data_IF_239898052899
#
_entry.id   IF_239898052899
#
_cell.length_a   1.000
_cell.length_b   1.000
_cell.length_c   1.000
_cell.angle_alpha   90.00
_cell.angle_beta   90.00
_cell.angle_gamma   90.00
#
_symmetry.space_group_name_H-M   'P 1'
#
loop_
_entity.id
_entity.type
_entity.pdbx_description
1 polymer ?
#
# COMPACT_ATOMS: atom_id res chain seq x y z
N UNK A 1 50.81 3.33 -44.71
CA UNK A 1 49.64 2.82 -44.68
C UNK A 1 49.66 2.02 -43.56
N UNK A 2 50.79 2.24 -42.50
CA UNK A 2 50.59 0.95 -41.19
C UNK A 2 49.61 1.89 -40.13
N UNK A 3 49.50 3.25 -40.31
CA UNK A 3 49.14 3.75 -39.09
C UNK A 3 47.61 4.14 -39.17
N UNK A 4 47.20 4.18 -40.11
CA UNK A 4 45.35 4.10 -40.30
C UNK A 4 44.80 2.80 -40.14
N UNK A 5 45.52 1.91 -39.89
CA UNK A 5 45.46 0.40 -39.21
C UNK A 5 45.03 0.15 -38.15
N UNK A 6 45.92 1.12 -37.25
CA UNK A 6 46.16 0.26 -36.11
C UNK A 6 45.30 1.62 -35.19
N UNK A 7 44.59 2.78 -35.93
CA UNK A 7 43.60 3.70 -35.10
C UNK A 7 42.04 2.82 -35.32
N UNK A 8 41.47 1.93 -36.66
CA UNK A 8 40.63 1.51 -36.79
C UNK A 8 40.34 0.02 -35.59
N UNK A 9 41.86 -0.45 -35.46
CA UNK A 9 41.65 -1.68 -34.65
C UNK A 9 41.74 -1.17 -33.27
N UNK A 10 42.28 0.03 -33.06
CA UNK A 10 41.99 0.76 -31.52
C UNK A 10 39.85 1.36 -31.36
N UNK A 11 39.87 1.79 -32.20
CA UNK A 11 38.26 1.85 -32.25
C UNK A 11 37.44 1.03 -32.23
N UNK A 12 37.56 -0.13 -32.99
CA UNK A 12 36.91 -1.15 -32.43
C UNK A 12 37.05 -2.24 -31.69
N UNK A 13 37.84 -1.94 -30.93
CA UNK A 13 37.95 -2.71 -29.20
C UNK A 13 37.38 -1.88 -28.13
N UNK A 14 37.07 -0.59 -28.57
CA UNK A 14 36.55 0.30 -27.52
C UNK A 14 35.46 0.19 -27.56
N UNK A 15 34.37 -0.11 -29.01
CA UNK A 15 32.88 -0.37 -28.75
C UNK A 15 32.54 -1.54 -28.25
N UNK A 16 33.45 -2.69 -27.83
CA UNK A 16 33.29 -3.70 -27.06
C UNK A 16 33.20 -3.86 -25.66
N UNK A 17 33.88 -2.50 -24.80
CA UNK A 17 34.20 -2.63 -23.58
C UNK A 17 32.69 -1.88 -23.10
N UNK A 18 31.88 -1.16 -24.14
CA UNK A 18 30.56 -0.86 -23.51
C UNK A 18 29.77 -1.12 -22.84
N UNK A 19 29.53 -2.14 -23.37
CA UNK A 19 27.73 -3.38 -23.33
C UNK A 19 27.75 -3.83 -22.13
N UNK A 20 28.84 -3.94 -21.66
CA UNK A 20 29.11 -5.47 -20.05
C UNK A 20 28.84 -4.52 -18.73
N UNK A 21 28.50 -3.34 -18.70
CA UNK A 21 28.59 -2.27 -17.23
C UNK A 21 26.90 -2.36 -17.11
N UNK A 22 26.12 -2.30 -17.99
CA UNK A 22 24.90 -2.33 -18.14
C UNK A 22 24.18 -3.21 -17.15
N UNK A 23 24.51 -4.20 -17.32
CA UNK A 23 23.74 -5.83 -16.51
C UNK A 23 23.91 -6.03 -15.31
N UNK A 24 25.68 -5.43 -14.99
CA UNK A 24 25.87 -6.39 -13.65
C UNK A 24 25.10 -5.40 -12.53
N UNK A 25 24.64 -4.31 -12.85
CA UNK A 25 24.19 -3.09 -11.85
C UNK A 25 22.39 -3.50 -11.43
N UNK A 26 22.23 -4.86 -12.05
CA UNK A 26 20.70 -5.06 -12.37
C UNK A 26 20.52 -6.57 -10.93
N UNK A 27 21.87 -7.20 -10.61
CA UNK A 27 21.64 -8.09 -9.80
C UNK A 27 21.57 -8.27 -8.16
N UNK A 28 21.62 -6.85 -7.93
CA UNK A 28 22.04 -6.65 -6.58
C UNK A 28 20.47 -5.72 -6.04
N UNK A 29 19.34 -5.21 -6.83
CA UNK A 29 18.26 -5.12 -6.18
C UNK A 29 16.97 -6.15 -6.09
N UNK A 30 17.32 -6.55 -4.82
CA UNK A 30 16.06 -7.43 -3.78
C UNK A 30 15.02 -6.29 -3.45
N UNK A 31 14.40 -5.78 -4.12
CA UNK A 31 12.87 -5.31 -3.68
C UNK A 31 12.86 -5.77 -1.85
N UNK A 32 12.87 -4.50 -1.26
CA UNK A 32 12.71 -4.69 0.04
C UNK A 32 11.05 -4.84 0.24
N UNK A 33 11.11 -5.72 1.97
CA UNK A 33 10.03 -6.36 1.82
C UNK A 33 8.81 -5.07 1.72
N UNK A 34 7.65 -4.84 1.11
CA UNK A 34 6.44 -3.79 1.39
C UNK A 34 5.64 -4.77 3.11
N UNK A 35 5.78 -2.81 3.61
CA UNK A 35 5.21 -3.17 5.16
C UNK A 35 3.81 -2.76 4.94
N UNK A 36 2.96 -3.50 5.10
CA UNK A 36 1.62 -2.70 5.56
C UNK A 36 1.64 -2.35 6.99
N UNK A 37 0.73 -0.88 7.14
CA UNK A 37 0.68 -0.66 8.31
C UNK A 37 -0.57 -1.82 8.89
N UNK A 38 -0.37 -2.06 10.11
CA UNK A 38 -0.93 -2.42 11.36
C UNK A 38 -2.20 -1.85 11.81
N UNK A 39 -1.93 -0.55 11.57
CA UNK A 39 -2.88 0.40 12.36
C UNK A 39 -3.35 1.14 11.15
N UNK A 40 -4.89 1.47 11.06
CA UNK A 40 -5.91 2.15 10.43
C UNK A 40 -6.87 2.44 11.65
N UNK A 41 -7.84 3.38 11.43
CA UNK A 41 -8.60 3.78 11.82
C UNK A 41 -9.52 4.36 10.91
N UNK A 42 -10.89 3.51 10.90
CA UNK A 42 -11.83 3.38 10.07
C UNK A 42 -12.85 3.67 10.83
N UNK A 43 -14.03 4.65 10.53
CA UNK A 43 -15.15 5.35 10.95
C UNK A 43 -16.56 4.49 10.02
N UNK A 44 -17.19 4.03 10.46
CA UNK A 44 -17.87 3.72 10.06
C UNK A 44 -19.33 4.56 9.98
N UNK A 45 -19.04 5.50 9.01
CA UNK A 45 -19.81 6.54 8.58
C UNK A 45 -21.19 6.02 7.68
N UNK A 46 -22.36 6.04 7.89
CA UNK A 46 -23.29 6.03 7.05
C UNK A 46 -23.04 7.01 5.96
N UNK A 47 -22.43 5.99 4.59
CA UNK A 47 -22.15 7.17 3.23
C UNK A 47 -23.49 7.56 2.82
N UNK A 48 -24.78 7.39 3.39
CA UNK A 48 -25.62 8.45 2.89
C UNK A 48 -26.37 9.08 3.44
N UNK A 49 -26.27 9.16 4.94
CA UNK A 49 -27.07 10.08 5.83
C UNK A 49 -25.82 10.33 7.54
N UNK A 50 -25.42 11.66 7.16
CA UNK A 50 -24.71 11.68 8.57
C UNK A 50 -25.45 12.23 9.96
N UNK A 51 -26.89 11.93 10.12
CA UNK A 51 -27.91 11.78 11.00
C UNK A 51 -28.32 10.41 11.40
N UNK A 52 -27.37 9.60 10.92
CA UNK A 52 -27.45 8.66 11.70
C UNK A 52 -26.45 7.66 11.56
N UNK A 53 -26.36 6.67 12.82
CA UNK A 53 -25.25 6.34 13.49
C UNK A 53 -25.88 4.48 13.38
N UNK A 54 -24.88 3.65 13.59
CA UNK A 54 -25.27 2.00 13.95
C UNK A 54 -25.30 2.02 14.65
N UNK A 55 -26.50 1.51 15.59
CA UNK A 55 -27.14 1.56 16.72
C UNK A 55 -27.37 -0.61 17.12
N UNK A 56 -27.17 -0.54 18.52
CA UNK A 56 -27.36 -1.92 19.05
C UNK A 56 -28.81 -1.47 19.89
N UNK A 57 -29.58 -2.62 19.12
CA UNK A 57 -31.25 -2.15 19.28
C UNK A 57 -31.54 -2.02 20.69
N UNK A 58 -31.97 -0.63 20.85
CA UNK A 58 -32.51 -0.86 22.48
C UNK A 58 -31.98 -1.08 23.08
N UNK A 59 -30.12 -0.65 22.92
CA UNK A 59 -29.46 -0.67 23.85
C UNK A 59 -29.00 -2.17 24.27
N UNK A 60 -29.57 -3.22 23.43
CA UNK A 60 -28.93 -4.84 23.90
C UNK A 60 -27.97 -4.68 23.76
N UNK A 61 -26.87 -5.58 25.00
CA UNK A 61 -25.60 -5.46 25.01
C UNK A 61 -25.12 -7.14 24.91
N UNK A 62 -26.71 -8.69 24.77
CA UNK A 62 -26.26 -9.94 24.53
C UNK A 62 -26.36 -10.07 23.33
N UNK A 63 -25.34 -11.36 22.65
CA UNK A 63 -25.13 -11.99 21.69
C UNK A 63 -26.13 -12.28 20.94
N UNK A 64 -26.78 -11.60 19.41
CA UNK A 64 -27.30 -11.50 18.61
C UNK A 64 -28.47 -10.47 19.07
N UNK A 65 -28.30 -9.14 19.61
CA UNK A 65 -28.86 -8.06 19.62
C UNK A 65 -28.95 -7.49 18.24
N UNK A 66 -30.10 -7.65 17.44
CA UNK A 66 -29.53 -6.81 16.45
C UNK A 66 -29.07 -5.56 16.46
N UNK A 67 -28.00 -5.00 15.27
CA UNK A 67 -27.51 -3.84 14.71
C UNK A 67 -28.15 -3.34 13.83
N UNK A 68 -28.72 -2.03 13.88
CA UNK A 68 -29.58 -1.17 13.09
C UNK A 68 -28.55 0.34 12.81
N UNK A 69 -29.60 0.48 11.87
CA UNK A 69 -29.57 2.34 11.67
C UNK A 69 -30.19 3.48 12.38
N UNK A 70 -29.94 4.36 13.22
CA UNK A 70 -30.73 4.87 14.40
C UNK A 70 -29.98 6.51 13.78
N UNK A 71 -31.33 7.80 14.96
CA UNK A 71 -30.69 9.04 14.34
C UNK A 71 -29.74 8.70 15.98
N UNK A 72 -28.67 9.77 15.33
CA UNK A 72 -27.35 10.11 16.37
C UNK A 72 -28.28 10.53 17.73
N UNK A 73 -28.25 9.86 18.53
CA UNK A 73 -28.81 10.47 19.68
C UNK A 73 -27.71 10.34 21.44
N UNK A 74 -26.20 10.00 20.90
CA UNK A 74 -25.26 10.15 21.77
C UNK A 74 -25.53 8.83 22.72
N UNK A 75 -26.33 8.00 22.60
CA UNK A 75 -26.01 6.90 23.33
C UNK A 75 -24.84 6.04 23.19
N UNK A 76 -24.64 5.09 24.44
CA UNK A 76 -23.15 4.49 24.40
C UNK A 76 -23.49 2.86 23.68
N UNK A 77 -24.35 2.44 23.20
CA UNK A 77 -25.01 1.80 21.81
C UNK A 77 -24.51 2.70 21.17
N UNK A 78 -24.34 3.31 20.30
CA UNK A 78 -23.24 3.98 19.39
C UNK A 78 -22.42 4.07 19.27
N UNK A 79 -21.27 3.78 20.02
CA UNK A 79 -19.66 3.97 20.10
C UNK A 79 -19.32 2.78 20.10
N UNK A 80 -18.35 2.72 18.98
CA UNK A 80 -17.68 1.52 18.01
C UNK A 80 -16.61 1.59 17.83
N UNK A 81 -15.62 0.35 18.82
CA UNK A 81 -14.30 1.18 18.09
C UNK A 81 -13.87 -0.49 17.27
N UNK A 82 -12.91 -0.38 16.68
CA UNK A 82 -12.62 -1.41 15.52
C UNK A 82 -10.57 -1.44 15.92
N UNK A 83 -10.73 -2.99 16.34
CA UNK A 83 -9.57 -3.29 15.80
C UNK A 83 -8.93 -4.03 14.92
N UNK A 84 -8.15 -3.31 14.26
CA UNK A 84 -7.49 -4.63 12.97
C UNK A 84 -6.92 -5.42 13.48
N UNK A 85 -6.66 -6.86 13.40
CA UNK A 85 -5.70 -8.01 13.96
C UNK A 85 -5.11 -8.51 12.52
#
# INVERSE_FOLDING_TARGET
>A
MKLLSRLRLKRGIALLAGAAAATVAVLGLTAAPASASSSFSAWVDPASNKFVFLDAQGGGIYNGTPIITWYCNGGSNQSYGATAT
#
